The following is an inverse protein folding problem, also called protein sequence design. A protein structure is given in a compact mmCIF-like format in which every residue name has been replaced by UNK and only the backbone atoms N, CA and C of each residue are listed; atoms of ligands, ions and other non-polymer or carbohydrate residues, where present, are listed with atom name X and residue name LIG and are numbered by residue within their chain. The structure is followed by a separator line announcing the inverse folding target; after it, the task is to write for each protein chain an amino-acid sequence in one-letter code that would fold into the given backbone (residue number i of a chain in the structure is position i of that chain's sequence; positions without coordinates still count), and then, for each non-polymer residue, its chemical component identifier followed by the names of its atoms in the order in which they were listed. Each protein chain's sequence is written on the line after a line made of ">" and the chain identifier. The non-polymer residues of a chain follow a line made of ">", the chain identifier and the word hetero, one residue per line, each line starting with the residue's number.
data_IF_409926574515
#
_entry.id   IF_409926574515
#
_cell.length_a   1.000
_cell.length_b   1.000
_cell.length_c   1.000
_cell.angle_alpha   90.00
_cell.angle_beta   90.00
_cell.angle_gamma   90.00
#
_symmetry.space_group_name_H-M   'P 1'
#
loop_
_entity.id
_entity.type
_entity.pdbx_description
1 polymer ?
#
# COMPACT_ATOMS: atom_id res chain seq x y z
N UNK A 1 -19.46 -1.83 21.26
CA UNK A 1 -18.93 -0.51 20.63
C UNK A 1 -20.20 0.22 19.89
N UNK A 2 -20.00 1.79 19.85
CA UNK A 2 -21.00 2.25 19.24
C UNK A 2 -20.58 2.44 17.74
N UNK A 3 -21.52 2.47 17.29
CA UNK A 3 -21.88 2.37 15.70
C UNK A 3 -20.62 3.42 15.38
N UNK A 4 -19.78 3.20 14.11
CA UNK A 4 -18.96 3.97 13.75
C UNK A 4 -17.80 4.54 14.55
N UNK A 5 -17.36 3.93 15.66
CA UNK A 5 -16.03 4.49 16.87
C UNK A 5 -15.05 4.14 15.37
N UNK A 6 -13.80 4.48 15.72
CA UNK A 6 -12.53 3.78 15.25
C UNK A 6 -12.16 2.80 16.02
N UNK A 7 -11.49 2.33 14.88
CA UNK A 7 -11.08 0.26 15.32
C UNK A 7 -9.89 0.87 16.30
N UNK A 8 -10.06 0.04 16.86
CA UNK A 8 -7.99 0.38 17.63
C UNK A 8 -7.76 -0.49 17.85
N UNK A 9 -6.39 -0.64 17.86
CA UNK A 9 -5.53 -1.74 18.09
C UNK A 9 -4.99 -1.61 19.63
N UNK A 10 -4.89 -2.95 20.75
CA UNK A 10 -5.07 -2.72 21.87
C UNK A 10 -3.41 -1.83 22.46
N UNK A 11 -3.63 -0.85 23.89
CA UNK A 11 -2.42 -0.15 23.87
C UNK A 11 -1.26 -1.21 24.21
N UNK A 12 -0.12 -0.83 24.01
CA UNK A 12 1.21 -1.26 24.08
C UNK A 12 1.23 -2.90 22.95
N UNK A 13 0.84 -2.97 22.20
CA UNK A 13 0.80 -3.95 21.11
C UNK A 13 2.04 -3.80 20.42
N UNK A 14 2.86 -4.83 20.30
CA UNK A 14 4.25 -4.71 19.70
C UNK A 14 4.08 -6.12 18.57
N UNK A 15 4.25 -6.11 17.62
CA UNK A 15 4.05 -6.76 16.22
C UNK A 15 5.57 -7.40 16.20
N UNK A 16 5.12 -9.07 15.76
CA UNK A 16 6.79 -9.61 15.25
C UNK A 16 6.81 -9.87 13.68
N UNK A 17 8.10 -9.86 13.30
CA UNK A 17 7.91 -10.11 11.69
C UNK A 17 7.51 -11.19 11.32
N UNK A 18 6.83 -12.29 11.93
CA UNK A 18 5.97 -13.18 12.11
C UNK A 18 4.06 -13.28 11.94
N UNK A 19 4.40 -11.76 12.75
CA UNK A 19 2.82 -11.78 12.83
C UNK A 19 2.57 -10.89 11.15
N UNK A 20 3.40 -10.43 10.58
CA UNK A 20 3.18 -9.81 9.56
C UNK A 20 4.23 -10.38 8.21
N UNK A 21 4.12 -11.45 8.14
CA UNK A 21 4.77 -12.61 7.03
C UNK A 21 3.91 -13.70 6.83
N UNK A 22 3.33 -13.82 5.57
CA UNK A 22 2.54 -14.73 5.07
C UNK A 22 2.75 -14.91 4.08
N UNK A 23 2.72 -16.71 3.68
CA UNK A 23 3.05 -17.78 2.62
C UNK A 23 1.98 -19.20 2.88
N UNK A 24 2.42 -19.79 1.81
CA UNK A 24 1.49 -21.21 1.97
C UNK A 24 2.24 -21.66 2.89
N UNK A 25 1.54 -23.11 3.50
CA UNK A 25 1.70 -24.06 4.76
C UNK A 25 2.29 -23.72 5.67
N UNK A 26 2.29 -22.44 6.24
CA UNK A 26 2.93 -21.92 7.33
C UNK A 26 3.16 -22.88 8.64
N UNK A 27 2.04 -23.26 8.88
CA UNK A 27 2.10 -24.49 9.91
C UNK A 27 3.61 -25.35 9.62
N UNK A 28 3.69 -25.97 8.89
CA UNK A 28 4.56 -27.29 8.34
C UNK A 28 5.99 -26.52 7.34
N UNK A 29 6.14 -25.47 7.08
CA UNK A 29 6.84 -24.81 5.96
C UNK A 29 7.39 -23.75 6.94
N UNK A 30 8.99 -23.88 6.70
CA UNK A 30 10.08 -22.51 7.41
C UNK A 30 9.60 -21.40 6.41
N UNK A 31 9.86 -20.07 7.01
CA UNK A 31 10.14 -18.83 6.21
C UNK A 31 11.18 -18.89 5.41
N UNK A 32 12.37 -19.80 5.67
CA UNK A 32 13.69 -19.78 4.39
C UNK A 32 13.47 -21.18 3.55
N UNK A 33 12.47 -21.96 3.60
CA UNK A 33 12.03 -22.75 2.10
C UNK A 33 10.66 -21.39 1.88
N UNK A 34 9.52 -20.55 2.04
CA UNK A 34 9.11 -20.10 1.41
C UNK A 34 10.13 -18.99 0.82
N UNK A 35 11.08 -18.53 1.22
CA UNK A 35 11.98 -17.59 0.07
C UNK A 35 12.72 -18.33 -0.40
N UNK A 36 12.92 -19.49 -0.51
CA UNK A 36 13.68 -20.74 -1.86
C UNK A 36 12.85 -20.84 -3.00
N UNK A 37 11.96 -21.30 -2.72
CA UNK A 37 10.67 -21.25 -3.83
C UNK A 37 9.70 -19.77 -4.27
N UNK A 38 9.82 -18.51 -3.24
CA UNK A 38 8.81 -17.94 -3.74
C UNK A 38 10.49 -16.97 -4.85
N UNK A 39 9.72 -16.71 -6.08
CA UNK A 39 9.68 -15.52 -6.97
C UNK A 39 9.42 -14.23 -6.65
N UNK A 40 8.55 -13.78 -6.48
CA UNK A 40 7.73 -12.63 -5.80
C UNK A 40 7.52 -12.23 -4.39
N UNK A 41 7.69 -10.88 -3.88
CA UNK A 41 7.25 -10.60 -2.63
C UNK A 41 6.21 -9.15 -2.80
N UNK A 42 5.25 -9.66 -1.96
CA UNK A 42 3.98 -8.54 -2.36
C UNK A 42 4.32 -8.10 -0.81
N UNK A 43 4.31 -6.59 -0.68
CA UNK A 43 4.50 -5.53 0.24
C UNK A 43 2.91 -5.29 0.04
N UNK A 44 1.83 -5.20 1.40
CA UNK A 44 1.11 -3.99 1.25
C UNK A 44 1.35 -2.71 2.65
N UNK A 45 2.07 -1.84 2.33
CA UNK A 45 2.11 -0.83 2.94
C UNK A 45 1.37 -0.02 3.37
N UNK A 46 -0.28 -0.09 2.98
CA UNK A 46 -1.34 0.37 3.03
C UNK A 46 -2.50 -0.05 3.89
N UNK A 47 -1.89 -1.43 4.21
CA UNK A 47 -3.32 -2.06 4.15
C UNK A 47 -4.00 -2.41 5.82
N UNK A 48 -2.87 -2.38 7.04
CA UNK A 48 -3.65 -2.48 8.10
C UNK A 48 -4.59 -0.57 8.67
N UNK A 49 -5.86 -1.23 9.34
CA UNK A 49 -6.52 0.33 9.53
C UNK A 49 -6.71 0.47 10.68
N UNK A 50 -6.42 -0.68 11.75
CA UNK A 50 -6.53 -0.56 13.14
C UNK A 50 -5.72 0.70 13.43
N UNK A 51 -6.06 1.53 14.72
CA UNK A 51 -5.11 2.56 15.11
C UNK A 51 -4.53 2.50 16.43
N UNK A 52 -3.43 2.21 16.88
CA UNK A 52 -2.94 2.28 18.17
C UNK A 52 -3.64 2.51 19.77
N UNK A 53 -4.23 2.25 20.26
CA UNK A 53 -4.78 3.02 21.08
C UNK A 53 -4.01 4.42 21.69
N UNK A 54 -2.94 4.71 22.05
CA UNK A 54 -2.14 5.43 22.58
C UNK A 54 -2.40 6.54 21.52
N UNK A 55 -2.36 6.75 20.42
CA UNK A 55 -3.42 7.34 19.62
C UNK A 55 -4.55 7.98 19.25
N UNK A 56 -5.79 7.56 20.35
CA UNK A 56 -7.17 7.79 20.07
C UNK A 56 -7.13 8.87 20.49
N UNK A 57 -6.67 9.86 21.85
CA UNK A 57 -6.47 11.01 22.59
C UNK A 57 -5.78 12.03 21.15
N UNK A 58 -5.83 11.69 20.31
CA UNK A 58 -5.70 12.87 19.27
C UNK A 58 -5.91 13.16 18.40
N UNK A 59 -7.57 11.98 18.15
CA UNK A 59 -8.48 11.69 16.71
C UNK A 59 -9.08 13.38 16.89
N UNK A 60 -9.41 13.39 16.15
CA UNK A 60 -10.48 14.47 15.44
C UNK A 60 -11.94 13.79 16.48
N UNK A 61 -12.70 14.28 17.35
CA UNK A 61 -13.92 13.61 17.54
C UNK A 61 -14.89 12.89 16.29
N UNK A 62 -14.69 13.79 15.25
CA UNK A 62 -15.72 13.77 13.59
C UNK A 62 -15.08 12.13 12.94
N UNK A 63 -14.02 12.04 13.48
CA UNK A 63 -13.25 10.94 12.71
C UNK A 63 -13.90 9.45 12.97
N UNK A 64 -14.62 9.05 11.63
CA UNK A 64 -14.98 7.80 12.52
C UNK A 64 -14.39 6.67 11.42
N UNK A 65 -15.17 5.16 12.10
CA UNK A 65 -14.60 4.06 11.20
C UNK A 65 -14.50 4.24 9.78
N UNK A 66 -15.63 4.75 9.10
CA UNK A 66 -15.68 5.10 7.65
C UNK A 66 -14.29 6.02 7.13
N UNK A 67 -14.14 6.88 7.81
CA UNK A 67 -12.78 7.71 7.49
C UNK A 67 -11.93 6.84 7.45
N UNK A 68 -11.67 6.12 8.51
CA UNK A 68 -10.18 5.40 9.37
C UNK A 68 -10.23 4.61 7.53
N UNK A 69 -11.19 3.51 7.54
CA UNK A 69 -10.68 2.99 6.40
C UNK A 69 -11.03 3.13 4.92
N UNK A 70 -11.59 3.99 5.03
CA UNK A 70 -11.33 4.93 3.42
C UNK A 70 -9.78 5.58 3.15
N UNK A 71 -9.13 6.03 4.35
CA UNK A 71 -7.73 6.24 4.64
C UNK A 71 -6.48 5.42 4.44
N UNK A 72 -7.25 3.71 3.97
CA UNK A 72 -6.56 2.78 3.68
C UNK A 72 -6.49 1.97 2.83
N UNK A 73 -5.78 1.42 2.49
CA UNK A 73 -6.15 0.69 1.61
C UNK A 73 -6.42 -0.74 1.65
N UNK A 74 -7.53 -1.29 2.62
CA UNK A 74 -7.87 -2.11 3.20
C UNK A 74 -8.69 -3.08 2.83
N UNK A 75 -8.65 -3.02 1.55
CA UNK A 75 -9.14 -4.60 0.57
C UNK A 75 -8.36 -5.14 0.50
N UNK A 76 -6.62 -4.79 0.19
CA UNK A 76 -5.75 -5.10 -0.12
C UNK A 76 -5.26 -6.49 0.97
N UNK A 77 -4.91 -6.25 1.89
CA UNK A 77 -5.12 -7.22 2.99
C UNK A 77 -5.40 -8.92 3.06
N UNK A 78 -6.93 -8.82 2.78
CA UNK A 78 -7.68 -10.12 2.37
C UNK A 78 -7.24 -11.03 1.14
N UNK A 79 -7.36 -9.94 0.32
CA UNK A 79 -7.11 -10.47 -1.03
C UNK A 79 -5.68 -11.42 -0.93
N UNK A 80 -4.39 -10.54 -0.66
CA UNK A 80 -2.97 -11.08 -0.77
C UNK A 80 -2.27 -11.66 0.37
N UNK A 81 -3.71 -11.91 1.40
CA UNK A 81 -3.62 -13.26 2.67
C UNK A 81 -3.82 -14.13 1.84
N UNK A 82 -4.93 -14.36 1.23
CA UNK A 82 -5.10 -15.14 0.49
C UNK A 82 -4.59 -16.13 -0.42
N UNK A 83 -4.13 -15.26 -1.50
CA UNK A 83 -3.28 -15.12 -2.12
C UNK A 83 -1.51 -16.31 -1.83
N UNK A 84 -1.43 -15.70 -0.56
CA UNK A 84 -0.06 -16.39 -0.32
C UNK A 84 -0.43 -17.48 0.19
N UNK A 85 -1.70 -17.38 0.75
CA UNK A 85 -2.50 -19.41 1.38
C UNK A 85 -2.03 -19.97 0.04
N UNK A 86 -2.57 -19.87 -1.16
CA UNK A 86 -2.92 -20.86 -2.69
C UNK A 86 -1.61 -20.63 -3.47
N UNK A 87 -0.70 -19.59 -3.14
CA UNK A 87 0.45 -19.50 -3.99
C UNK A 87 1.84 -19.97 -3.50
N UNK A 88 2.58 -20.95 -3.02
CA UNK A 88 3.98 -21.05 -2.72
C UNK A 88 4.90 -20.21 -3.38
N UNK A 89 4.70 -19.40 -4.29
CA UNK A 89 5.57 -19.07 -4.99
C UNK A 89 5.52 -17.29 -4.42
N UNK A 90 4.92 -17.01 -3.94
CA UNK A 90 5.01 -15.44 -3.20
C UNK A 90 5.29 -15.74 -1.36
N UNK A 91 6.25 -14.74 -1.28
CA UNK A 91 5.88 -14.25 0.00
C UNK A 91 5.13 -13.25 0.30
N UNK A 92 4.10 -12.59 1.57
CA UNK A 92 3.47 -11.49 1.78
C UNK A 92 4.12 -10.93 2.63
N UNK A 93 4.42 -9.78 3.07
CA UNK A 93 4.61 -9.04 4.11
C UNK A 93 3.47 -7.60 4.63
N UNK A 94 2.69 -7.56 5.54
CA UNK A 94 1.51 -6.69 5.75
C UNK A 94 2.08 -5.60 6.70
N UNK A 95 1.72 -4.42 6.60
CA UNK A 95 1.49 -3.62 7.02
C UNK A 95 0.88 -3.17 8.22
N UNK A 96 1.10 -3.91 9.55
CA UNK A 96 -0.26 -4.13 10.84
C UNK A 96 -1.03 -2.17 10.89
N UNK A 97 -0.20 -1.26 10.32
CA UNK A 97 -0.48 0.00 10.88
C UNK A 97 -1.03 0.72 9.60
N UNK A 98 -2.32 1.87 10.13
CA UNK A 98 -2.47 2.96 8.66
C UNK A 98 -1.45 3.70 8.78
N UNK A 99 -1.45 3.82 7.17
CA UNK A 99 -0.71 4.96 6.75
C UNK A 99 -0.58 6.11 7.56
N UNK A 100 -1.69 6.62 8.39
CA UNK A 100 -1.81 7.65 9.47
C UNK A 100 -0.83 8.12 10.57
N UNK A 101 -0.65 6.59 11.12
CA UNK A 101 0.66 6.77 11.75
C UNK A 101 1.91 7.49 11.25
N UNK A 102 2.33 6.71 10.38
CA UNK A 102 3.43 7.36 8.83
C UNK A 102 3.37 6.82 7.77
N UNK A 103 3.25 7.29 6.89
CA UNK A 103 3.13 6.84 5.54
C UNK A 103 4.75 6.04 4.75
N UNK A 104 4.77 4.70 5.33
CA UNK A 104 5.86 4.20 4.62
C UNK A 104 6.32 4.15 3.47
N UNK A 105 5.63 4.92 2.80
CA UNK A 105 5.69 5.51 0.81
C UNK A 105 6.25 6.80 0.37
N UNK A 106 6.15 6.63 2.16
CA UNK A 106 7.23 8.77 2.23
C UNK A 106 8.42 8.30 2.51
N UNK A 107 9.77 9.22 2.58
CA UNK A 107 10.55 9.66 3.33
C UNK A 107 10.56 9.53 4.81
N UNK A 108 11.19 9.13 5.70
CA UNK A 108 11.01 9.22 7.15
C UNK A 108 11.34 10.67 7.63
N UNK A 109 10.51 11.31 8.22
CA UNK A 109 11.10 12.43 8.89
C UNK A 109 12.55 12.81 9.70
N UNK A 110 13.29 13.98 9.00
CA UNK A 110 14.13 14.27 10.52
C UNK A 110 13.98 14.88 11.41
N UNK A 111 12.44 15.22 11.50
CA UNK A 111 12.10 15.99 12.30
C UNK A 111 10.72 16.15 12.47
N UNK A 112 9.73 15.24 13.37
CA UNK A 112 8.80 14.75 13.14
C UNK A 112 7.50 16.28 13.71
N UNK A 113 8.01 16.68 14.72
CA UNK A 113 7.18 17.79 15.49
C UNK A 113 6.90 18.53 14.28
N UNK A 114 8.00 19.43 13.56
CA UNK A 114 8.36 20.59 12.78
C UNK A 114 7.75 20.02 11.36
N UNK A 115 7.86 18.85 11.30
CA UNK A 115 7.02 18.59 10.26
C UNK A 115 5.29 18.68 10.31
N UNK A 116 4.88 18.23 11.68
CA UNK A 116 3.29 18.28 11.31
C UNK A 116 2.79 19.89 12.05
N UNK A 117 4.39 20.61 12.73
CA UNK A 117 3.72 22.34 12.65
C UNK A 117 3.76 22.87 11.53
N UNK A 118 4.68 22.23 10.88
CA UNK A 118 4.13 23.05 8.72
C UNK A 118 3.06 22.48 8.88
N UNK A 119 2.77 20.73 8.73
CA UNK A 119 1.14 20.60 8.17
C UNK A 119 0.22 21.11 8.51
N UNK A 120 0.15 21.79 9.58
CA UNK A 120 -1.15 22.05 9.96
C UNK A 120 -1.12 23.73 10.03
N UNK A 121 -0.51 24.52 9.59
CA UNK A 121 -0.01 26.18 9.99
C UNK A 121 -0.35 26.11 8.13
N UNK A 122 0.36 25.06 7.15
CA UNK A 122 -0.51 24.78 5.63
C UNK A 122 -2.19 24.39 5.47
N UNK A 123 -2.36 24.06 6.37
CA UNK A 123 -4.04 23.03 6.73
C UNK A 123 -4.74 24.57 7.00
N UNK A 124 -4.05 25.43 8.09
CA UNK A 124 -4.73 26.35 8.38
C UNK A 124 -4.75 27.31 7.31
N UNK A 125 -3.86 28.09 6.69
CA UNK A 125 -3.97 28.87 5.59
C UNK A 125 -4.60 28.45 4.20
N UNK A 126 -4.93 27.21 3.62
CA UNK A 126 -5.58 26.74 3.00
C UNK A 126 -7.21 27.47 3.65
N UNK A 127 -7.43 26.68 4.50
CA UNK A 127 -8.86 26.86 4.89
C UNK A 127 -9.84 25.46 5.58
N UNK A 128 -10.11 25.64 6.38
CA UNK A 128 -11.25 24.27 6.83
C UNK A 128 -11.50 23.60 5.48
N UNK A 129 -11.69 22.70 5.38
CA UNK A 129 -12.31 21.88 4.03
C UNK A 129 -11.62 22.27 2.81
N UNK A 130 -10.38 22.97 2.59
CA UNK A 130 -9.81 23.42 1.85
C UNK A 130 -9.01 22.73 1.49
N UNK A 131 -8.59 22.02 -0.20
CA UNK A 131 -7.18 21.62 -0.39
C UNK A 131 -5.94 22.26 -0.26
N UNK A 132 -5.17 21.54 1.09
CA UNK A 132 -3.52 22.23 1.10
C UNK A 132 -2.78 21.04 0.72
N UNK A 133 -1.90 21.89 0.15
CA UNK A 133 -0.30 21.33 -0.54
C UNK A 133 0.68 20.78 0.76
N UNK A 134 0.61 19.46 1.08
CA UNK A 134 1.26 19.18 2.31
C UNK A 134 2.74 18.39 1.56
N UNK A 135 3.16 18.43 0.43
CA UNK A 135 3.92 18.19 -0.17
C UNK A 135 5.29 17.84 0.54
N UNK A 136 6.01 17.43 1.00
CA UNK A 136 7.09 17.00 1.25
C UNK A 136 7.11 17.13 3.30
N UNK A 137 5.97 17.12 3.68
CA UNK A 137 5.27 17.10 5.05
C UNK A 137 4.14 16.07 5.18
N UNK A 138 4.15 15.54 4.46
CA UNK A 138 2.71 14.41 4.16
C UNK A 138 3.02 13.27 4.72
N UNK A 139 3.84 12.90 5.50
CA UNK A 139 4.60 11.29 5.96
C UNK A 139 3.73 11.55 7.28
N UNK A 140 3.14 12.53 8.05
CA UNK A 140 1.89 12.51 8.76
C UNK A 140 0.86 13.02 8.32
N UNK A 141 -0.26 13.09 8.33
CA UNK A 141 -1.31 14.20 7.75
C UNK A 141 -2.04 14.35 8.91
N UNK A 142 -2.42 15.49 9.42
CA UNK A 142 -3.37 15.94 10.46
C UNK A 142 -5.03 16.02 9.80
N UNK A 143 -4.86 15.45 8.32
CA UNK A 143 -6.23 15.80 7.49
C UNK A 143 -6.14 14.40 7.15
N UNK A 144 -7.47 14.18 6.32
CA UNK A 144 -7.66 12.81 5.26
C UNK A 144 -7.42 13.36 3.83
N UNK A 145 -7.29 12.79 2.90
CA UNK A 145 -7.57 12.98 1.71
C UNK A 145 -8.44 13.87 0.89
N UNK A 146 -9.68 13.84 1.73
CA UNK A 146 -10.46 14.63 1.31
C UNK A 146 -10.27 16.13 2.11
N UNK A 147 -9.20 16.51 3.10
CA UNK A 147 -8.96 17.43 3.71
C UNK A 147 -10.17 17.86 5.03
N UNK A 148 -10.74 16.66 5.80
CA UNK A 148 -11.20 16.42 6.71
C UNK A 148 -9.91 15.87 8.30
N UNK A 149 -10.44 16.85 9.50
CA UNK A 149 -9.86 16.98 10.51
C UNK A 149 -9.58 15.57 11.00
N UNK A 150 -8.57 14.93 11.18
CA UNK A 150 -7.80 13.59 11.37
C UNK A 150 -7.35 13.82 12.71
N UNK A 151 -6.62 14.65 13.21
CA UNK A 151 -5.81 15.08 14.43
C UNK A 151 -6.03 16.20 15.15
N UNK A 152 -6.17 16.54 16.10
CA UNK A 152 -6.04 17.77 17.08
C UNK A 152 -4.68 18.14 17.53
N UNK A 153 -4.82 19.55 16.54
CA UNK A 153 -3.77 20.57 16.92
C UNK A 153 -3.45 20.68 18.11
N UNK A 154 -2.33 20.52 18.68
CA UNK A 154 -1.53 21.07 20.30
C UNK A 154 -1.67 22.50 20.52
N UNK A 155 -2.03 22.71 21.26
CA UNK A 155 -2.42 24.00 22.22
C UNK A 155 -0.88 24.47 22.53
N UNK A 156 0.06 24.03 23.06
CA UNK A 156 1.70 24.67 23.23
C UNK A 156 2.30 23.74 22.79
N UNK A 157 3.71 23.75 23.45
CA UNK A 157 4.74 23.16 22.81
C UNK A 157 5.20 21.49 23.53
N UNK A 158 4.17 21.22 24.88
CA UNK A 158 4.58 20.18 25.73
C UNK A 158 3.09 19.08 24.48
N UNK A 159 2.76 20.21 24.33
CA UNK A 159 1.29 18.92 23.19
C UNK A 159 2.34 18.58 21.82
N UNK A 160 2.63 19.24 21.29
CA UNK A 160 3.17 19.58 20.12
C UNK A 160 4.42 18.37 20.03
N UNK A 161 5.17 18.55 21.46
CA UNK A 161 6.17 16.89 21.57
C UNK A 161 5.63 16.00 22.10
N UNK A 162 4.56 15.88 22.89
CA UNK A 162 4.14 14.90 23.18
C UNK A 162 3.36 14.37 21.87
N UNK A 163 2.39 14.62 21.39
CA UNK A 163 2.10 14.02 19.64
C UNK A 163 3.08 13.44 19.04
N UNK A 164 4.10 14.11 18.60
CA UNK A 164 5.46 13.76 18.07
C UNK A 164 5.92 12.57 18.62
N UNK A 165 6.29 12.33 19.85
CA UNK A 165 6.91 11.36 20.26
C UNK A 165 5.91 10.13 20.42
N UNK A 166 4.71 9.98 20.48
CA UNK A 166 3.52 9.08 21.03
C UNK A 166 3.64 8.62 19.60
N UNK A 167 3.63 9.38 18.32
CA UNK A 167 3.88 9.06 17.01
C UNK A 167 5.15 8.11 16.46
N UNK A 168 6.00 8.58 16.92
CA UNK A 168 7.13 7.85 16.81
C UNK A 168 7.74 6.68 17.17
N UNK A 169 7.07 6.72 19.14
CA UNK A 169 7.19 5.16 19.55
C UNK A 169 6.11 4.54 19.04
N UNK A 170 4.94 4.91 18.70
CA UNK A 170 3.99 3.64 18.36
C UNK A 170 4.49 3.62 16.64
N UNK A 171 4.81 4.18 15.84
CA UNK A 171 5.14 3.59 14.59
C UNK A 171 6.34 2.99 14.70
N UNK A 172 7.39 2.71 15.49
CA UNK A 172 8.21 1.30 15.77
C UNK A 172 7.74 0.02 15.94
N UNK A 173 6.41 0.06 17.20
CA UNK A 173 5.65 -1.09 17.72
C UNK A 173 5.33 -1.89 16.79
N UNK A 174 4.99 -1.49 15.05
CA UNK A 174 4.29 -2.21 13.93
C UNK A 174 4.74 -1.82 12.39
N UNK A 175 4.68 -0.80 12.83
CA UNK A 175 5.36 0.12 11.42
C UNK A 175 6.61 0.20 11.29
N UNK A 176 7.70 0.42 12.24
CA UNK A 176 8.75 0.19 12.18
C UNK A 176 9.71 -1.76 11.81
N UNK A 177 8.73 -2.44 12.95
CA UNK A 177 8.72 -3.96 12.50
C UNK A 177 8.78 -4.22 10.62
N UNK A 178 7.26 -3.41 10.30
CA UNK A 178 6.76 -4.10 8.41
C UNK A 178 8.20 -3.28 7.85
N UNK A 179 8.80 -2.27 7.99
CA UNK A 179 9.67 -2.06 7.29
C UNK A 179 11.01 -2.76 7.34
N UNK A 180 11.58 -2.84 8.46
CA UNK A 180 12.85 -3.66 8.48
C UNK A 180 12.69 -5.14 7.96
N UNK A 181 11.30 -5.89 8.61
CA UNK A 181 10.74 -7.25 7.91
C UNK A 181 10.96 -7.43 6.28
N UNK A 182 10.44 -6.28 5.68
CA UNK A 182 10.31 -6.26 4.36
C UNK A 182 11.71 -6.04 3.84
N UNK A 183 12.23 -4.71 4.19
CA UNK A 183 13.86 -5.16 3.89
C UNK A 183 14.90 -6.16 4.12
N UNK A 184 14.70 -6.91 4.88
CA UNK A 184 15.08 -8.16 5.32
C UNK A 184 14.88 -9.43 4.04
N UNK A 185 13.44 -9.40 3.95
CA UNK A 185 12.74 -10.56 3.04
C UNK A 185 13.15 -9.82 1.40
N UNK A 186 13.15 -8.35 1.39
CA UNK A 186 13.92 -8.33 -0.13
C UNK A 186 15.12 -8.72 -0.37
N UNK A 187 16.26 -8.78 0.95
CA UNK A 187 17.81 -8.93 0.78
C UNK A 187 17.83 -10.38 0.85
N UNK A 188 17.17 -11.30 1.42
CA UNK A 188 17.34 -12.18 1.30
C UNK A 188 16.35 -13.40 0.38
N UNK A 189 15.40 -12.88 -0.45
CA UNK A 189 15.03 -13.37 -1.46
C UNK A 189 16.14 -12.83 -2.83
N UNK A 190 16.99 -11.73 -2.09
CA UNK A 190 17.71 -11.04 -3.39
C UNK A 190 19.35 -11.84 -3.78
N UNK A 191 19.17 -12.62 -2.12
CA UNK A 191 20.21 -13.63 -1.94
C UNK A 191 20.22 -15.46 -2.79
N UNK A 192 18.48 -15.43 -2.34
CA UNK A 192 18.67 -16.66 -3.07
C UNK A 192 18.22 -16.79 -4.63
N UNK A 193 17.81 -15.79 -5.10
CA UNK A 193 17.81 -15.65 -6.43
C UNK A 193 19.24 -15.59 -7.40
N UNK A 194 20.25 -14.90 -6.51
CA UNK A 194 21.88 -15.49 -7.20
C UNK A 194 21.73 -16.75 -6.44
N UNK A 195 21.80 -17.49 -5.61
CA UNK A 195 21.99 -18.87 -5.33
C UNK A 195 21.34 -19.57 -6.18
N UNK A 196 19.96 -19.56 -6.81
CA UNK A 196 19.13 -20.42 -7.87
C UNK A 196 19.46 -20.14 -9.32
N UNK A 197 20.25 -18.96 -9.11
CA UNK A 197 20.32 -18.35 -10.80
C UNK A 197 18.13 -18.19 -11.29
N UNK A 198 17.18 -17.76 -10.42
CA UNK A 198 16.27 -17.25 -10.70
C UNK A 198 16.01 -15.98 -10.30
N UNK A 199 15.14 -15.15 -11.36
CA UNK A 199 14.69 -13.44 -11.10
C UNK A 199 13.51 -13.63 -10.11
N UNK A 200 13.73 -12.37 -9.62
CA UNK A 200 13.12 -11.91 -8.79
C UNK A 200 12.29 -10.82 -8.99
N UNK A 201 11.16 -10.88 -7.86
CA UNK A 201 10.00 -9.32 -8.48
C UNK A 201 9.62 -8.94 -6.56
N UNK A 202 9.87 -7.74 -6.51
CA UNK A 202 8.69 -6.84 -5.12
C UNK A 202 7.47 -6.48 -6.11
N UNK A 203 6.37 -6.66 -5.33
CA UNK A 203 5.48 -5.97 -5.76
C UNK A 203 4.66 -5.27 -4.58
N UNK A 204 4.61 -3.62 -4.82
CA UNK A 204 3.79 -3.35 -4.02
C UNK A 204 2.41 -2.85 -4.52
N UNK A 205 1.68 -3.34 -3.85
CA UNK A 205 0.35 -3.81 -3.52
C UNK A 205 -0.67 -2.74 -3.05
N UNK A 206 -1.99 -1.98 -4.18
CA UNK A 206 -2.20 -1.10 -3.18
C UNK A 206 -3.93 -0.93 -3.97
N UNK A 207 -4.73 -0.35 -3.23
CA UNK A 207 -5.70 0.13 -4.18
C UNK A 207 -6.14 1.36 -3.77
N UNK A 208 -7.15 2.20 -4.39
CA UNK A 208 -7.67 3.29 -4.28
C UNK A 208 -9.13 3.77 -4.81
N UNK A 209 -9.93 4.58 -4.92
CA UNK A 209 -10.94 5.07 -5.56
C UNK A 209 -11.13 6.28 -6.76
N UNK A 210 -11.64 5.69 -7.50
CA UNK A 210 -12.15 6.85 -8.72
C UNK A 210 -12.77 8.21 -8.27
N UNK A 211 -13.41 7.82 -6.24
CA UNK A 211 -14.60 8.96 -5.64
C UNK A 211 -13.24 9.06 -4.50
N UNK A 212 -13.68 10.15 -3.71
CA UNK A 212 -13.21 10.80 -2.68
C UNK A 212 -14.36 11.08 -1.44
N UNK A 213 -13.92 11.18 -0.55
CA UNK A 213 -15.30 10.99 0.44
C UNK A 213 -15.86 11.93 0.72
N UNK A 214 -17.06 12.30 1.36
CA UNK A 214 -17.42 13.15 1.61
C UNK A 214 -17.58 13.35 3.75
N UNK A 215 -17.96 14.48 3.79
CA UNK A 215 -18.15 14.71 5.43
C UNK A 215 -19.11 13.56 5.93
N UNK A 216 -20.12 13.49 5.25
CA UNK A 216 -21.26 11.86 5.57
C UNK A 216 -20.51 10.86 5.59
N UNK A 217 -19.05 10.64 5.15
CA UNK A 217 -18.81 9.43 4.95
C UNK A 217 -18.99 8.69 3.21
N UNK A 218 -19.85 9.13 3.01
CA UNK A 218 -19.84 8.69 1.32
C UNK A 218 -18.81 9.20 0.31
N UNK A 219 -18.63 7.79 -0.09
CA UNK A 219 -17.18 7.75 -1.20
C UNK A 219 -18.08 8.07 -2.47
N UNK A 220 -18.52 9.10 -2.84
CA UNK A 220 -18.99 9.55 -3.96
C UNK A 220 -18.94 11.15 -4.70
N UNK A 221 -17.36 11.22 -4.38
CA UNK A 221 -17.18 12.85 -5.23
C UNK A 221 -16.34 12.42 -6.30
N UNK A 222 -16.72 12.31 -7.12
CA UNK A 222 -15.81 11.69 -8.37
C UNK A 222 -14.14 12.97 -8.54
N UNK A 223 -13.40 11.93 -8.54
CA UNK A 223 -11.87 12.44 -8.97
C UNK A 223 -11.89 13.64 -10.18
N UNK A 224 -11.26 13.92 -10.43
CA UNK A 224 -10.44 14.51 -11.81
C UNK A 224 -10.03 13.07 -13.06
N UNK A 225 -10.37 13.73 -14.24
CA UNK A 225 -10.16 12.08 -15.11
C UNK A 225 -8.65 11.79 -15.33
N UNK A 226 -8.04 12.82 -15.10
CA UNK A 226 -6.58 12.39 -14.96
C UNK A 226 -5.70 11.67 -13.83
N UNK A 227 -6.42 11.64 -12.94
CA UNK A 227 -6.42 11.22 -11.14
C UNK A 227 -7.27 9.71 -10.75
N UNK A 228 -7.94 9.58 -11.86
CA UNK A 228 -8.71 8.06 -12.37
C UNK A 228 -7.51 7.05 -13.00
N UNK A 229 -7.90 5.75 -11.83
CA UNK A 229 -7.42 4.18 -12.23
C UNK A 229 -8.59 3.87 -13.08
N UNK A 230 -8.02 2.69 -14.24
CA UNK A 230 -8.58 2.16 -15.03
C UNK A 230 -9.54 1.09 -14.27
N UNK A 231 -10.30 0.64 -15.08
CA UNK A 231 -10.99 -0.54 -14.37
C UNK A 231 -10.58 -1.66 -13.65
N UNK A 232 -9.75 -1.91 -14.11
CA UNK A 232 -9.34 -2.84 -12.52
C UNK A 232 -8.26 -2.68 -12.24
N UNK A 233 -6.97 -2.23 -12.62
CA UNK A 233 -5.80 -1.92 -11.93
C UNK A 233 -4.40 -0.88 -13.26
N UNK A 234 -3.99 -0.16 -12.14
CA UNK A 234 -2.55 0.51 -12.84
C UNK A 234 -1.25 0.11 -12.59
N UNK A 235 -0.45 -0.47 -13.18
CA UNK A 235 0.71 -0.99 -12.67
C UNK A 235 1.96 0.19 -13.03
N UNK A 236 2.88 0.28 -12.25
CA UNK A 236 3.91 1.30 -12.53
C UNK A 236 4.95 0.94 -12.32
N UNK A 237 5.79 0.98 -13.15
CA UNK A 237 7.47 1.00 -13.02
C UNK A 237 8.49 2.25 -13.01
N UNK A 238 8.13 3.46 -12.56
CA UNK A 238 8.24 4.82 -12.83
C UNK A 238 8.50 5.66 -14.18
N UNK A 239 8.24 4.26 -15.46
CA UNK A 239 8.69 5.17 -16.38
C UNK A 239 6.91 5.87 -17.02
N UNK A 240 7.16 6.02 -18.56
CA UNK A 240 5.97 6.56 -18.97
C UNK A 240 4.85 6.00 -19.10
N UNK A 241 3.59 6.20 -19.84
CA UNK A 241 2.58 5.11 -20.34
C UNK A 241 2.53 4.18 -21.01
N UNK A 242 3.76 4.17 -21.24
CA UNK A 242 4.23 2.82 -22.25
C UNK A 242 5.04 1.74 -21.38
N UNK A 243 6.10 2.04 -19.82
CA UNK A 243 6.58 1.64 -19.27
C UNK A 243 8.18 2.01 -19.60
N UNK A 244 8.41 2.92 -20.49
CA UNK A 244 9.80 3.12 -21.18
C UNK A 244 10.15 4.66 -20.22
N UNK A 245 11.69 4.71 -20.35
CA UNK A 245 12.10 5.65 -19.57
C UNK A 245 11.50 6.62 -19.45
N UNK A 246 11.55 7.74 -18.31
CA UNK A 246 11.05 9.36 -17.95
C UNK A 246 12.31 10.05 -18.38
N UNK A 247 12.88 10.44 -19.08
CA UNK A 247 14.18 11.54 -19.03
C UNK A 247 15.72 10.41 -18.57
N UNK A 248 16.14 11.40 -17.64
CA UNK A 248 17.00 10.44 -16.52
C UNK A 248 16.60 9.71 -15.75
N UNK A 249 15.30 9.85 -14.83
CA UNK A 249 14.70 8.70 -14.18
C UNK A 249 14.77 7.56 -14.75
N UNK A 250 15.09 6.42 -13.77
CA UNK A 250 15.40 5.04 -13.71
C UNK A 250 13.89 4.08 -14.08
N UNK A 251 13.70 3.15 -14.30
CA UNK A 251 12.73 2.16 -14.40
C UNK A 251 13.10 1.32 -13.35
N UNK A 252 12.07 0.58 -12.55
CA UNK A 252 12.21 0.01 -11.73
C UNK A 252 12.08 -1.60 -12.29
N UNK A 253 11.38 -2.00 -13.52
CA UNK A 253 11.00 -2.82 -14.43
C UNK A 253 11.42 -2.77 -15.23
N UNK A 254 12.17 -3.86 -16.20
CA UNK A 254 12.16 -3.75 -17.56
C UNK A 254 11.06 -3.25 -18.26
N UNK A 255 11.02 -2.15 -19.65
CA UNK A 255 9.85 -2.50 -20.34
C UNK A 255 8.80 -3.36 -20.72
N UNK A 256 9.49 -3.94 -21.35
CA UNK A 256 8.94 -5.31 -22.17
C UNK A 256 8.49 -6.54 -21.19
N UNK A 257 8.92 -6.45 -19.74
CA UNK A 257 8.43 -7.44 -18.76
C UNK A 257 7.09 -6.65 -18.06
N UNK A 258 6.94 -5.10 -17.97
CA UNK A 258 5.81 -4.61 -17.28
C UNK A 258 4.47 -4.47 -18.34
N UNK A 259 4.78 -5.04 -19.63
CA UNK A 259 3.85 -4.83 -21.02
C UNK A 259 3.24 -5.81 -20.88
N UNK A 260 4.45 -7.57 -20.93
CA UNK A 260 4.14 -8.51 -20.56
C UNK A 260 2.98 -9.11 -18.91
N UNK A 261 3.25 -8.27 -17.67
CA UNK A 261 2.99 -8.19 -17.15
C UNK A 261 1.45 -7.68 -16.92
N UNK A 262 0.78 -6.66 -17.37
CA UNK A 262 -0.14 -5.92 -17.44
C UNK A 262 -1.10 -7.26 -18.87
N UNK A 263 -0.39 -7.52 -19.85
CA UNK A 263 -1.33 -8.62 -20.62
C UNK A 263 -1.30 -10.02 -19.74
N UNK A 264 -1.02 -10.27 -19.08
CA UNK A 264 -0.77 -11.01 -17.74
C UNK A 264 -1.74 -11.11 -17.03
N UNK A 265 -1.93 -9.99 -16.45
CA UNK A 265 -3.40 -9.54 -15.96
C UNK A 265 -4.75 -9.32 -16.16
N UNK A 266 -4.50 -8.85 -17.48
CA UNK A 266 -5.64 -9.21 -18.22
C UNK A 266 -6.12 -10.21 -18.14
N UNK A 267 -5.85 -11.16 -18.78
CA UNK A 267 -5.39 -12.76 -18.94
C UNK A 267 -6.11 -13.10 -17.18
N UNK A 268 -5.34 -13.01 -16.34
CA UNK A 268 -6.06 -13.59 -15.04
C UNK A 268 -6.97 -13.03 -14.40
N UNK A 269 -7.35 -11.77 -14.69
CA UNK A 269 -8.68 -10.99 -14.43
C UNK A 269 -9.84 -11.30 -15.67
N UNK A 270 -9.40 -11.96 -16.41
CA UNK A 270 -10.54 -12.07 -17.23
C UNK A 270 -11.21 -11.08 -18.02
N UNK A 271 -10.16 -9.93 -17.91
CA UNK A 271 -10.67 -8.70 -18.88
C UNK A 271 -10.29 -8.79 -20.57
N UNK A 272 -11.69 -8.78 -21.53
CA UNK A 272 -11.05 -8.06 -22.86
C UNK A 272 -10.74 -6.65 -22.94
N UNK A 273 -11.23 -6.18 -22.06
CA UNK A 273 -10.95 -4.15 -22.76
C UNK A 273 -8.89 -4.05 -22.74
N UNK A 274 -8.37 -3.80 -23.39
CA UNK A 274 -6.78 -3.30 -23.30
C UNK A 274 -6.70 -2.37 -22.11
N UNK A 275 -8.07 -1.31 -22.19
CA UNK A 275 -7.81 -0.05 -21.18
C UNK A 275 -8.31 -0.57 -19.70
N UNK A 276 -8.50 -1.46 -19.57
CA UNK A 276 -9.06 -2.20 -18.08
C UNK A 276 -7.53 -2.29 -17.03
N UNK A 277 -6.36 -2.04 -17.90
CA UNK A 277 -5.19 -2.58 -17.22
C UNK A 277 -4.11 -1.17 -17.94
N UNK A 278 -3.50 -0.13 -17.15
CA UNK A 278 -2.69 0.63 -17.66
C UNK A 278 -1.62 0.80 -17.22
N UNK A 279 -0.49 1.78 -17.72
CA UNK A 279 0.39 1.51 -17.27
C UNK A 279 0.98 3.30 -16.71
N UNK A 280 1.63 3.17 -15.15
CA UNK A 280 1.85 4.60 -14.92
C UNK A 280 0.71 5.56 -14.89
N UNK A 281 -0.38 5.51 -15.01
CA UNK A 281 -1.14 6.67 -14.92
C UNK A 281 -2.44 5.77 -14.11
N UNK A 282 -3.08 6.53 -12.92
CA UNK A 282 -2.54 8.14 -12.57
C UNK A 282 -0.61 8.24 -11.37
N UNK A 283 -0.55 6.51 -11.55
CA UNK A 283 0.43 6.80 -10.14
C UNK A 283 1.79 6.34 -10.90
N UNK A 284 3.24 6.89 -10.81
CA UNK A 284 4.16 6.65 -11.65
C UNK A 284 4.63 5.15 -10.70
N UNK A 285 4.35 5.02 -9.19
CA UNK A 285 5.00 3.87 -8.34
C UNK A 285 5.73 4.51 -7.18
N UNK A 286 5.44 4.11 -5.86
CA UNK A 286 5.80 4.20 -4.77
C UNK A 286 7.32 4.23 -4.47
N UNK A 287 6.98 4.95 -3.17
CA UNK A 287 8.38 4.97 -2.74
C UNK A 287 9.29 3.63 -2.20
N UNK A 288 8.68 3.09 -2.26
CA UNK A 288 8.84 1.14 -1.95
C UNK A 288 9.22 1.27 -3.11
N UNK A 289 9.10 1.12 -4.30
CA UNK A 289 9.50 -0.31 -5.38
C UNK A 289 10.83 1.23 -6.27
N UNK A 290 10.72 2.79 -5.68
CA UNK A 290 11.60 3.55 -6.05
C UNK A 290 13.25 3.34 -5.13
N UNK A 291 12.80 2.66 -3.90
CA UNK A 291 13.84 2.59 -3.22
C UNK A 291 14.26 1.15 -3.53
N UNK A 292 13.32 -0.18 -3.48
CA UNK A 292 14.41 -1.41 -4.51
C UNK A 292 14.78 -1.73 -5.67
N UNK A 293 14.31 -0.54 -6.67
CA UNK A 293 14.61 -0.30 -7.77
C UNK A 293 16.01 0.37 -7.84
N UNK A 294 16.45 1.18 -6.87
CA UNK A 294 17.89 1.77 -6.76
C UNK A 294 18.32 0.71 -6.01
N UNK A 295 18.31 0.02 -5.44
CA UNK A 295 18.93 -1.37 -4.73
C UNK A 295 19.17 -2.12 -5.72
N UNK A 296 18.52 -2.79 -6.88
CA UNK A 296 18.54 -3.68 -7.57
C UNK A 296 19.38 -3.04 -8.65
N UNK A 297 19.19 -1.77 -9.33
CA UNK A 297 20.77 -0.87 -10.19
C UNK A 297 21.68 -1.09 -9.59
N UNK A 298 22.04 -0.73 -8.53
CA UNK A 298 23.60 -1.17 -7.67
C UNK A 298 23.75 -2.57 -8.01
N UNK A 299 23.19 -3.78 -8.18
CA UNK A 299 23.38 -4.93 -8.38
C UNK A 299 22.83 -5.60 -10.15
N UNK A 300 23.08 -4.54 -10.56
CA UNK A 300 22.48 -5.07 -12.20
C UNK A 300 23.85 -5.58 -12.86
N UNK A 301 25.53 -4.99 -12.78
CA UNK A 301 26.40 -5.84 -13.21
C UNK A 301 26.34 -7.53 -12.91
N UNK A 302 26.18 -7.65 -11.28
CA UNK A 302 26.27 -8.98 -10.90
C UNK A 302 24.71 -9.63 -11.42
N UNK A 303 23.59 -9.08 -11.44
CA UNK A 303 22.24 -9.73 -12.09
C UNK A 303 22.74 -10.45 -13.29
N UNK A 304 23.51 -9.44 -14.09
CA UNK A 304 23.31 -9.72 -15.60
C UNK A 304 24.47 -10.71 -16.20
N UNK A 305 25.90 -10.84 -14.74
CA UNK A 305 26.42 -12.19 -14.92
C UNK A 305 26.17 -13.31 -14.66
N UNK A 306 24.78 -13.29 -13.75
CA UNK A 306 23.85 -14.68 -13.05
C UNK A 306 22.74 -14.86 -14.12
N UNK A 307 22.45 -13.80 -15.15
CA UNK A 307 21.46 -14.05 -15.83
C UNK A 307 19.94 -14.05 -15.18
N UNK A 308 20.21 -13.39 -14.31
CA UNK A 308 18.64 -13.09 -13.66
C UNK A 308 18.58 -11.60 -13.67
N UNK A 309 17.28 -11.54 -13.63
CA UNK A 309 16.55 -9.98 -13.61
C UNK A 309 15.80 -9.94 -11.90
N UNK A 310 16.37 -8.61 -11.62
CA UNK A 310 15.42 -8.22 -10.59
C UNK A 310 14.79 -7.20 -10.91
N UNK A 311 13.45 -7.23 -10.50
CA UNK A 311 12.37 -5.53 -10.76
C UNK A 311 11.09 -5.35 -9.88
N UNK A 312 10.75 -4.09 -9.43
CA UNK A 312 10.25 -3.47 -8.76
C UNK A 312 8.98 -3.13 -9.32
N UNK A 313 7.72 -3.55 -8.62
CA UNK A 313 6.28 -3.05 -9.70
C UNK A 313 5.87 -2.47 -8.59
N UNK A 314 4.74 -1.36 -8.70
CA UNK A 314 3.34 -1.20 -7.74
C UNK A 314 2.12 -1.70 -8.84
N UNK A 315 1.27 -1.98 -7.93
CA UNK A 315 -0.43 -2.47 -8.52
C UNK A 315 -0.85 -1.70 -7.84
N UNK A 316 -1.94 -0.62 -8.34
CA UNK A 316 -2.50 0.30 -7.70
C UNK A 316 -3.94 -0.65 -8.66
N UNK A 317 -4.91 -0.95 -7.16
CA UNK A 317 -6.50 -1.54 -7.87
C UNK A 317 -7.02 -0.53 -7.75
N UNK A 318 -8.61 -0.65 -8.77
CA UNK A 318 -9.96 0.02 -8.31
C UNK A 318 -10.24 -0.81 -7.38
N UNK A 319 -10.52 0.29 -6.11
CA UNK A 319 -11.25 -0.31 -4.87
C UNK A 319 -12.44 -0.47 -5.39
N UNK A 320 -13.56 0.05 -6.16
CA UNK A 320 -14.58 -0.43 -6.62
C UNK A 320 -14.24 -1.67 -7.47
N UNK A 321 -13.57 -2.30 -8.38
CA UNK A 321 -13.55 -3.27 -8.64
C UNK A 321 -13.64 -4.12 -7.65
N UNK A 322 -12.24 -4.21 -6.61
CA UNK A 322 -12.25 -5.17 -5.45
C UNK A 322 -13.04 -5.73 -4.79
N UNK A 323 -14.51 -4.63 -4.22
CA UNK A 323 -15.54 -4.22 -3.68
C UNK A 323 -16.09 -5.37 -4.06
N UNK A 324 -16.18 -5.14 -5.49
CA UNK A 324 -17.69 -5.35 -5.89
C UNK A 324 -18.92 -4.29 -6.24
N UNK A 325 -19.61 -4.66 -7.05
CA UNK A 325 -20.81 -3.50 -7.31
C UNK A 325 -21.25 -3.61 -6.06
N UNK A 326 -21.96 -4.11 -5.15
CA UNK A 326 -23.00 -4.04 -4.01
C UNK A 326 -22.41 -3.42 -3.05
N UNK A 327 -21.09 -3.51 -2.55
CA UNK A 327 -20.43 -3.06 -1.05
C UNK A 327 -19.39 -1.70 -1.85
N UNK A 328 -19.66 -1.46 -3.30
CA UNK A 328 -18.96 -0.21 -3.49
C UNK A 328 -20.04 0.88 -3.59
N UNK A 329 -21.70 0.41 -4.13
CA UNK A 329 -22.66 0.91 -3.76
C UNK A 329 -23.26 1.71 -2.48
N UNK A 330 -22.46 0.45 -1.09
CA UNK A 330 -22.61 0.34 -0.26
C UNK A 330 -22.24 1.97 0.30
N UNK A 331 -20.71 1.98 -0.06
CA UNK A 331 -20.00 2.87 0.62
C UNK A 331 -20.11 4.41 -0.09
N UNK A 332 -20.59 4.19 -1.60
CA UNK A 332 -21.41 5.64 -2.20
C UNK A 332 -22.23 6.30 -1.39
N UNK A 333 -22.83 5.77 -0.16
CA UNK A 333 -23.51 6.12 0.33
C UNK A 333 -23.07 7.03 1.73
N UNK A 334 -24.09 7.78 2.20
CA UNK A 334 -23.79 8.44 3.75
C UNK A 334 -23.92 7.53 5.09
N UNK A 335 -22.56 6.92 5.34
CA UNK A 335 -22.45 5.92 6.78
C UNK A 335 -21.38 6.34 7.48
N UNK A 336 -21.23 5.54 8.51
CA UNK A 336 -20.29 5.37 9.68
C UNK A 336 -19.37 4.01 9.52
N UNK A 337 -19.45 3.11 9.32
CA UNK A 337 -19.15 1.98 9.11
C UNK A 337 -18.36 1.60 8.19
N UNK A 338 -17.90 0.15 8.11
CA UNK A 338 -17.29 -0.16 6.39
C UNK A 338 -18.27 -1.52 6.26
N UNK A 339 -18.16 -1.94 5.02
CA UNK A 339 -18.97 -3.35 5.13
C UNK A 339 -17.88 -3.99 4.92
N UNK A 340 -18.21 -5.48 5.42
CA UNK A 340 -17.13 -6.44 5.61
C UNK A 340 -16.89 -7.45 4.45
N UNK A 341 -15.46 -7.68 4.20
CA UNK A 341 -15.51 -8.13 2.66
C UNK A 341 -16.03 -9.52 2.42
N UNK A 342 -16.20 -9.14 0.91
CA UNK A 342 -17.27 -10.88 0.40
C UNK A 342 -15.89 -11.71 0.62
N UNK A 343 -16.12 -12.57 0.93
CA UNK A 343 -14.91 -14.01 1.16
C UNK A 343 -15.01 -14.71 0.00
N UNK A 344 -16.24 -14.66 -0.94
CA UNK A 344 -16.21 -15.34 -2.78
C UNK A 344 -15.14 -14.32 -3.07
N UNK A 345 -15.94 -13.06 -3.28
CA UNK A 345 -14.75 -12.30 -4.02
C UNK A 345 -13.77 -12.19 -3.47
N UNK A 346 -12.77 -11.92 -2.18
CA UNK A 346 -11.95 -12.39 -1.46
C UNK A 346 -11.11 -13.34 -2.61
N UNK A 347 -11.30 -14.85 -2.53
CA UNK A 347 -11.33 -16.30 -3.34
C UNK A 347 -10.63 -15.52 -4.34
N UNK A 348 -11.76 -15.44 -5.38
CA UNK A 348 -11.63 -15.26 -6.60
C UNK A 348 -10.69 -14.27 -7.09
N UNK A 349 -10.57 -13.01 -6.30
CA UNK A 349 -9.16 -11.80 -6.74
C UNK A 349 -8.22 -12.80 -6.72
N UNK A 350 -8.07 -13.34 -5.25
CA UNK A 350 -6.97 -14.19 -5.18
C UNK A 350 -6.20 -14.90 -5.89
N UNK A 351 -7.09 -15.90 -6.58
CA UNK A 351 -7.29 -16.75 -7.62
C UNK A 351 -6.66 -15.93 -9.09
N UNK A 352 -7.48 -14.79 -9.15
CA UNK A 352 -6.64 -14.35 -10.29
C UNK A 352 -5.68 -13.69 -10.32
N UNK A 353 -5.23 -12.91 -8.94
CA UNK A 353 -4.18 -12.87 -8.92
C UNK A 353 -2.64 -14.07 -8.97
N UNK A 354 -3.26 -15.22 -8.88
CA UNK A 354 -2.26 -16.10 -8.95
C UNK A 354 -1.91 -16.34 -10.56
N UNK A 355 -3.41 -15.95 -11.32
CA UNK A 355 -3.20 -16.69 -12.33
C UNK A 355 -3.08 -15.94 -13.22
N UNK A 356 -2.98 -14.19 -12.89
CA UNK A 356 -1.87 -13.40 -13.79
C UNK A 356 -0.65 -13.34 -13.77
N UNK A 357 0.41 -14.22 -12.19
CA UNK A 357 1.82 -14.03 -12.66
C UNK A 357 1.83 -15.81 -12.68
N UNK A 358 1.37 -16.55 -12.77
CA UNK A 358 1.10 -17.77 -13.67
C UNK A 358 1.29 -17.50 -15.00
N UNK A 359 0.43 -16.81 -15.96
CA UNK A 359 0.54 -16.43 -16.96
C UNK A 359 1.78 -15.43 -17.42
N UNK A 360 2.51 -14.39 -16.20
CA UNK A 360 3.55 -13.94 -16.68
C UNK A 360 5.04 -14.55 -16.89
N UNK A 361 5.21 -16.02 -15.71
CA UNK A 361 6.02 -16.38 -15.35
C UNK A 361 6.35 -17.80 -17.04
N UNK A 362 5.51 -17.95 -17.25
CA UNK A 362 4.93 -18.52 -18.52
C UNK A 362 5.24 -17.82 -20.10
N UNK A 363 5.32 -16.54 -20.13
CA UNK A 363 5.48 -15.76 -21.17
C UNK A 363 6.61 -15.57 -22.15
#
# INVERSE_FOLDING_TARGET
>A
MTSGEPVLIPAGTVFTPEDLTFYADRDSRSLDDAIAEADLLVSCPHSGSAIPAELSRFLAPEFTQRLQFDFTDMSTSPIVRRWAEIDSRIVYVENPHPRMIRDPNRAKPENLEASLREAFARVHKAGAGNKADLTGVDAVRPVTFSFYPLLLEPTDDAGWKNLAETFTETAEHGLGVYERTRDALIEGMVEKSFELGRSFTTLSFHDTMNHTTRRDGAVNVERPEADRLPDVVALSNRGDHHGNRRGDNPVTMDPELIRTLAVSHRKGFQVDDPDAVALNQPYLGSFEIIRAGARFAELSARAAEAGITLSAVQAEFKREFLLGNELAAYIMKPGLDWPTPDAERVDQLAHACKASWDHYRNS
#
